data_IF_882987442056
#
_entry.id   IF_882987442056
#
_cell.length_a   1.000
_cell.length_b   1.000
_cell.length_c   1.000
_cell.angle_alpha   90.00
_cell.angle_beta   90.00
_cell.angle_gamma   90.00
#
_symmetry.space_group_name_H-M   'P 1'
#
loop_
_entity.id
_entity.type
_entity.pdbx_description
1 polymer ?
#
# COMPACT_ATOMS: atom_id res chain seq x y z
N UNK A 1 1.80 -14.72 14.04
CA UNK A 1 1.50 -13.70 13.59
C UNK A 1 0.30 -13.80 12.47
N UNK A 2 -0.67 -13.53 12.21
CA UNK A 2 -1.82 -13.71 10.80
C UNK A 2 -1.43 -12.30 10.25
N UNK A 3 -1.30 -12.10 8.90
CA UNK A 3 -1.17 -10.56 8.28
C UNK A 3 -2.12 -10.75 7.19
N UNK A 4 -3.04 -9.91 6.93
CA UNK A 4 -4.14 -9.70 6.18
C UNK A 4 -3.43 -8.32 5.04
N UNK A 5 -3.22 -8.83 3.98
CA UNK A 5 -2.85 -7.59 2.84
C UNK A 5 -4.24 -7.23 1.97
N UNK A 6 -4.84 -5.86 2.55
CA UNK A 6 -5.78 -5.17 1.90
C UNK A 6 -5.58 -4.04 0.89
N UNK A 7 -5.53 -4.39 -0.42
CA UNK A 7 -5.59 -3.22 -1.71
C UNK A 7 -6.14 -2.34 -1.16
N UNK A 8 -6.19 -1.14 -1.53
CA UNK A 8 -6.85 0.39 -0.95
C UNK A 8 -6.10 1.43 -2.41
N UNK A 9 -6.86 2.24 -2.64
CA UNK A 9 -6.88 3.24 -3.92
C UNK A 9 -6.45 4.75 -3.14
N UNK A 10 -4.60 4.67 -3.20
CA UNK A 10 -3.88 5.44 -2.89
C UNK A 10 -4.32 6.86 -3.24
N UNK A 11 -4.68 7.32 -4.63
CA UNK A 11 -4.75 8.25 -4.94
C UNK A 11 -6.56 8.96 -4.57
N UNK A 12 -7.32 8.17 -3.89
CA UNK A 12 -8.64 8.40 -2.91
C UNK A 12 -8.00 8.93 -1.81
N UNK A 13 -6.90 8.11 -1.10
CA UNK A 13 -6.61 8.74 0.59
C UNK A 13 -6.28 10.08 0.43
N UNK A 14 -4.91 10.14 -0.62
CA UNK A 14 -4.34 11.38 -0.54
C UNK A 14 -5.21 12.75 -0.76
N UNK A 15 -6.30 11.99 -1.65
CA UNK A 15 -7.31 13.42 -1.84
C UNK A 15 -7.95 13.45 -0.81
N UNK A 16 -8.74 12.32 -0.01
CA UNK A 16 -9.61 12.74 0.97
C UNK A 16 -8.41 13.70 2.09
N UNK A 17 -7.24 13.45 2.60
CA UNK A 17 -6.29 14.31 2.95
C UNK A 17 -6.26 15.88 2.68
N UNK A 18 -6.09 16.10 1.23
CA UNK A 18 -5.66 17.26 0.79
C UNK A 18 -4.03 17.30 0.25
N UNK A 19 -3.71 15.78 -0.01
CA UNK A 19 -2.15 15.61 0.17
C UNK A 19 -2.08 14.90 -1.23
N UNK A 20 -0.83 16.48 -2.25
CA UNK A 20 -0.97 15.46 -3.45
C UNK A 20 0.18 14.72 -3.56
N UNK A 21 0.77 13.97 -2.12
CA UNK A 21 1.42 13.17 -2.99
C UNK A 21 3.16 13.28 -3.62
N UNK A 22 3.84 12.32 -2.65
CA UNK A 22 5.31 12.71 -3.59
C UNK A 22 5.70 13.08 -5.07
N UNK A 23 4.76 12.19 -5.44
CA UNK A 23 4.56 12.87 -7.43
C UNK A 23 4.21 14.10 -7.59
N UNK A 24 3.21 14.14 -6.87
CA UNK A 24 2.85 15.81 -7.20
C UNK A 24 3.74 17.52 -6.67
N UNK A 25 4.67 16.76 -6.37
CA UNK A 25 5.96 17.54 -6.09
C UNK A 25 7.16 17.36 -7.01
N UNK A 26 7.41 17.61 -8.06
CA UNK A 26 8.47 17.09 -8.79
C UNK A 26 10.10 17.17 -8.94
N UNK A 27 10.34 18.30 -7.34
CA UNK A 27 11.44 17.86 -6.66
C UNK A 27 11.98 16.67 -5.61
N UNK A 28 10.57 16.36 -4.82
CA UNK A 28 9.83 15.37 -3.65
C UNK A 28 10.22 13.79 -5.19
N UNK A 29 9.15 13.99 -6.12
CA UNK A 29 9.31 12.27 -6.97
C UNK A 29 10.87 12.37 -6.88
N UNK A 30 11.47 12.74 -7.64
CA UNK A 30 12.45 12.51 -8.13
C UNK A 30 13.74 12.14 -6.95
N UNK A 31 13.30 12.62 -5.15
CA UNK A 31 13.76 12.04 -4.63
C UNK A 31 13.33 11.03 -3.84
N UNK A 32 12.22 11.01 -4.17
CA UNK A 32 11.59 9.39 -3.70
C UNK A 32 11.83 8.00 -4.64
N UNK A 33 11.80 8.09 -5.82
CA UNK A 33 12.84 7.80 -6.78
C UNK A 33 13.42 6.78 -6.51
N UNK A 34 15.38 7.79 -6.15
CA UNK A 34 16.25 7.51 -6.01
C UNK A 34 16.26 6.86 -4.49
N UNK A 35 15.56 7.55 -3.47
CA UNK A 35 15.59 6.77 -2.22
C UNK A 35 15.06 5.43 -2.70
N UNK A 36 13.95 4.55 -3.15
CA UNK A 36 13.51 3.82 -3.73
C UNK A 36 14.55 2.66 -3.69
N UNK A 37 15.42 3.47 -5.13
CA UNK A 37 16.33 2.81 -5.89
C UNK A 37 17.38 2.02 -4.64
N UNK A 38 17.80 3.35 -3.87
CA UNK A 38 19.18 2.91 -3.32
C UNK A 38 18.48 1.93 -2.11
N UNK A 39 17.21 1.76 -1.43
CA UNK A 39 16.89 1.01 -0.33
C UNK A 39 16.76 0.05 -1.18
N UNK A 40 16.30 -0.38 -2.37
CA UNK A 40 16.31 -1.40 -3.32
C UNK A 40 17.65 -2.51 -3.19
N UNK A 41 18.47 -1.63 -3.72
CA UNK A 41 19.95 -2.29 -3.77
C UNK A 41 20.54 -2.60 -2.19
N UNK A 42 20.24 -1.82 -0.99
CA UNK A 42 20.72 -1.82 -0.01
C UNK A 42 19.78 -3.29 1.00
N UNK A 43 18.91 -3.45 0.78
CA UNK A 43 17.66 -4.65 1.19
C UNK A 43 17.95 -5.54 0.16
N UNK A 44 18.91 -5.68 -1.13
CA UNK A 44 18.94 -6.87 -1.73
C UNK A 44 17.84 -7.34 -2.61
N UNK A 45 16.58 -6.39 -2.90
CA UNK A 45 15.70 -6.23 -4.00
C UNK A 45 15.81 -5.99 -5.32
N UNK A 46 15.65 -6.92 -6.05
CA UNK A 46 15.75 -6.47 -7.55
C UNK A 46 14.51 -5.40 -8.30
N UNK A 47 14.65 -4.39 -7.27
CA UNK A 47 13.59 -3.19 -7.88
C UNK A 47 14.21 -2.37 -9.36
N UNK A 48 13.49 -2.35 -10.10
CA UNK A 48 13.02 -1.82 -11.48
C UNK A 48 11.79 -1.24 -11.55
N UNK A 49 12.30 0.43 -11.41
CA UNK A 49 11.10 1.41 -11.66
C UNK A 49 10.32 0.91 -13.43
N UNK A 50 8.93 0.89 -13.18
CA UNK A 50 8.15 0.81 -14.21
C UNK A 50 8.39 1.70 -15.48
N UNK A 51 8.21 1.72 -16.43
CA UNK A 51 8.55 2.45 -17.43
C UNK A 51 7.31 3.59 -17.28
N UNK A 52 6.80 3.84 -17.03
CA UNK A 52 6.27 4.71 -16.47
C UNK A 52 5.17 4.58 -15.05
N UNK A 53 6.20 5.92 -14.39
CA UNK A 53 5.21 6.44 -12.72
C UNK A 53 5.15 7.38 -12.19
N UNK A 54 3.91 8.01 -12.00
CA UNK A 54 2.64 7.34 -11.42
C UNK A 54 1.74 6.38 -12.56
N UNK A 55 1.07 5.46 -12.48
CA UNK A 55 0.40 4.54 -13.45
C UNK A 55 -1.09 4.72 -12.97
N UNK A 56 -2.07 4.66 -13.58
CA UNK A 56 -3.45 3.91 -13.33
C UNK A 56 -3.08 2.77 -12.24
N UNK A 57 -3.61 2.79 -11.31
CA UNK A 57 -3.43 1.08 -10.51
C UNK A 57 -4.90 0.50 -10.54
N UNK A 58 -5.60 1.09 -10.96
CA UNK A 58 -6.74 0.68 -10.85
C UNK A 58 -7.51 -1.22 -11.33
N UNK A 59 -6.71 -1.33 -12.48
CA UNK A 59 -6.70 -2.20 -13.26
C UNK A 59 -6.30 -3.32 -12.54
N UNK A 60 -5.05 -3.18 -11.53
CA UNK A 60 -4.15 -4.07 -11.17
C UNK A 60 -4.69 -4.36 -9.34
N UNK A 61 -5.30 -3.59 -8.99
CA UNK A 61 -6.08 -3.24 -7.45
C UNK A 61 -7.48 -4.18 -8.01
N UNK A 62 -8.08 -3.93 -8.97
CA UNK A 62 -9.02 -5.00 -9.01
C UNK A 62 -8.74 -6.33 -9.30
N UNK A 63 -7.91 -6.29 -10.29
CA UNK A 63 -7.80 -7.99 -10.53
C UNK A 63 -6.92 -8.60 -9.19
N UNK A 64 -6.54 -7.91 -8.04
CA UNK A 64 -6.40 -8.31 -6.71
C UNK A 64 -7.29 -8.81 -6.56
N UNK A 65 -7.75 -8.06 -5.99
CA UNK A 65 -9.44 -7.62 -5.40
C UNK A 65 -10.36 -8.87 -5.86
N UNK A 66 -10.52 -9.58 -7.38
CA UNK A 66 -10.76 -10.79 -7.92
C UNK A 66 -10.81 -11.73 -7.18
N UNK A 67 -9.27 -12.28 -6.44
CA UNK A 67 -8.75 -13.39 -5.74
C UNK A 67 -9.41 -13.34 -4.48
N UNK A 68 -10.24 -12.58 -4.11
CA UNK A 68 -11.22 -12.49 -2.78
C UNK A 68 -12.50 -12.22 -2.59
N UNK A 69 -13.39 -12.78 -1.81
CA UNK A 69 -14.81 -12.84 -1.38
C UNK A 69 -14.79 -11.65 -0.24
N UNK A 70 -13.62 -10.94 0.53
CA UNK A 70 -13.78 -10.67 1.96
C UNK A 70 -12.90 -9.10 1.82
N UNK A 71 -12.71 -8.29 0.55
CA UNK A 71 -11.73 -7.75 0.20
C UNK A 71 -9.90 -8.04 1.11
N UNK A 72 -9.73 -8.80 1.29
CA UNK A 72 -8.01 -9.50 1.73
C UNK A 72 -7.66 -10.40 1.00
N UNK A 73 -6.61 -10.00 -0.01
CA UNK A 73 -5.76 -10.91 -0.75
C UNK A 73 -4.59 -11.68 0.18
N UNK A 74 -4.30 -12.66 -0.68
CA UNK A 74 -3.40 -13.97 -0.08
C UNK A 74 -1.57 -13.14 -0.41
N UNK A 75 -0.77 -13.82 0.86
CA UNK A 75 0.42 -13.18 0.17
C UNK A 75 1.24 -13.57 -1.51
N UNK A 76 0.84 -14.21 -2.24
CA UNK A 76 0.73 -15.27 -3.22
C UNK A 76 0.62 -13.83 -4.06
N UNK A 77 -0.79 -13.55 -4.22
CA UNK A 77 -1.24 -12.29 -4.81
C UNK A 77 -0.29 -11.34 -4.78
N UNK A 78 -0.41 -10.88 -3.70
CA UNK A 78 0.39 -9.53 -3.13
C UNK A 78 2.18 -9.36 -3.90
N UNK A 79 2.77 -10.58 -3.94
CA UNK A 79 4.02 -10.57 -4.29
C UNK A 79 4.10 -11.11 -5.94
N UNK A 80 3.07 -11.35 -6.04
CA UNK A 80 2.71 -11.62 -7.70
C UNK A 80 2.87 -10.14 -8.54
N UNK A 81 1.89 -9.63 -8.03
CA UNK A 81 1.44 -8.13 -8.12
C UNK A 81 2.27 -7.06 -8.41
N UNK A 82 3.37 -7.03 -6.94
CA UNK A 82 4.28 -6.31 -6.71
C UNK A 82 5.12 -6.61 -7.56
N UNK A 83 6.02 -7.94 -7.90
CA UNK A 83 7.19 -8.39 -9.29
C UNK A 83 6.37 -7.81 -10.20
N UNK A 84 5.15 -7.91 -10.56
CA UNK A 84 4.98 -7.52 -11.53
C UNK A 84 5.12 -5.91 -12.08
N UNK A 85 5.16 -5.32 -11.03
CA UNK A 85 4.73 -4.09 -11.23
C UNK A 85 6.64 -3.50 -10.99
N UNK A 86 7.34 -4.22 -10.30
CA UNK A 86 8.60 -3.37 -9.95
C UNK A 86 9.64 -4.03 -10.20
N UNK A 87 9.63 -5.71 -11.04
CA UNK A 87 10.87 -6.11 -11.40
C UNK A 87 10.64 -5.78 -13.11
N UNK A 88 11.68 -5.84 -13.84
CA UNK A 88 11.84 -5.81 -15.03
C UNK A 88 11.36 -4.58 -16.17
N UNK A 89 11.31 -3.36 -15.66
CA UNK A 89 11.05 -2.15 -15.72
C UNK A 89 9.75 -1.85 -16.99
N UNK A 90 8.93 -2.63 -16.91
CA UNK A 90 7.89 -2.87 -18.22
C UNK A 90 6.54 -1.77 -17.94
N UNK A 91 5.95 -1.78 -18.64
CA UNK A 91 4.97 -0.69 -18.69
C UNK A 91 3.65 -1.97 -17.82
N UNK A 92 3.09 -0.94 -16.50
CA UNK A 92 2.43 -1.74 -15.84
C UNK A 92 1.08 -2.26 -16.34
N UNK A 93 0.45 -1.30 -16.77
CA UNK A 93 -0.70 -0.80 -17.47
C UNK A 93 -0.83 -1.64 -19.01
N UNK A 94 0.17 -1.89 -19.51
CA UNK A 94 0.14 -2.90 -20.98
C UNK A 94 -0.88 -4.27 -21.15
N UNK A 95 -2.37 -3.54 -22.08
CA UNK A 95 -3.02 -4.52 -21.99
C UNK A 95 -2.12 -6.35 -22.05
N UNK A 96 -1.82 -6.44 -22.78
CA UNK A 96 -1.07 -7.80 -23.37
C UNK A 96 -0.20 -8.62 -22.31
N UNK A 97 0.29 -7.50 -21.10
CA UNK A 97 0.67 -7.88 -19.99
C UNK A 97 -0.13 -7.72 -18.61
N UNK A 98 -1.41 -7.41 -19.19
CA UNK A 98 -2.65 -6.77 -18.13
C UNK A 98 -3.44 -8.56 -17.98
N UNK A 99 -3.18 -9.12 -19.86
CA UNK A 99 -3.92 -10.00 -19.70
C UNK A 99 -3.40 -11.43 -19.41
N UNK A 100 -1.83 -11.51 -19.65
CA UNK A 100 -0.88 -12.52 -19.47
C UNK A 100 -0.91 -12.46 -17.97
N UNK A 101 -0.92 -11.31 -16.77
CA UNK A 101 -0.98 -11.26 -15.49
C UNK A 101 -2.47 -12.19 -15.04
N UNK A 102 -3.80 -11.50 -15.54
CA UNK A 102 -4.70 -12.07 -15.20
C UNK A 102 -5.09 -13.33 -15.76
N UNK A 103 -4.38 -14.27 -16.55
CA UNK A 103 -4.50 -15.45 -16.79
C UNK A 103 -3.61 -16.12 -15.94
N UNK A 104 -2.44 -15.83 -15.14
CA UNK A 104 -1.49 -15.85 -14.56
C UNK A 104 -2.21 -16.66 -12.99
N UNK A 105 -3.53 -15.37 -12.79
CA UNK A 105 -3.85 -15.44 -11.57
C UNK A 105 -5.24 -15.93 -11.68
N UNK A 106 -5.74 -16.42 -12.46
CA UNK A 106 -7.18 -17.03 -13.02
C UNK A 106 -7.38 -18.41 -12.33
N UNK A 107 -6.44 -18.98 -11.35
CA UNK A 107 -6.97 -20.09 -10.82
C UNK A 107 -6.73 -19.48 -9.03
N UNK A 108 -6.24 -18.11 -8.98
CA UNK A 108 -6.93 -17.60 -7.72
C UNK A 108 -8.45 -16.78 -7.58
N UNK A 109 -9.00 -16.73 -8.61
CA UNK A 109 -10.13 -16.10 -9.03
C UNK A 109 -10.96 -16.27 -8.13
N UNK A 110 -12.04 -15.38 -7.06
CA UNK A 110 -12.95 -16.18 -6.57
C UNK A 110 -14.21 -15.12 -6.48
N UNK A 111 -13.96 -14.07 -7.67
CA UNK A 111 -15.25 -13.24 -7.40
C UNK A 111 -15.12 -12.33 -9.01
N UNK A 112 -16.21 -11.80 -9.36
CA UNK A 112 -16.35 -10.88 -10.61
C UNK A 112 -15.77 -9.26 -10.13
N UNK A 113 -15.28 -8.68 -11.34
CA UNK A 113 -15.14 -7.21 -11.41
C UNK A 113 -15.86 -6.28 -10.68
N UNK A 114 -17.49 -6.75 -10.43
CA UNK A 114 -18.33 -5.61 -9.96
C UNK A 114 -17.92 -5.90 -8.32
N UNK A 115 -17.92 -6.91 -8.04
CA UNK A 115 -17.43 -7.48 -6.66
C UNK A 115 -16.45 -6.51 -6.22
N UNK A 116 -15.21 -6.80 -7.17
CA UNK A 116 -13.80 -6.40 -6.98
C UNK A 116 -14.27 -4.57 -6.74
N UNK A 117 -14.61 -3.73 -7.09
CA UNK A 117 -14.65 -2.55 -7.16
C UNK A 117 -15.53 -1.99 -5.92
N UNK A 118 -16.47 -3.19 -5.78
CA UNK A 118 -16.90 -2.81 -4.74
C UNK A 118 -16.24 -2.68 -3.44
N UNK A 119 -15.46 -3.91 -3.16
CA UNK A 119 -14.23 -4.30 -2.01
C UNK A 119 -13.17 -3.32 -2.22
N UNK A 120 -12.50 -2.63 -3.50
CA UNK A 120 -11.50 -1.92 -3.25
C UNK A 120 -12.19 -0.72 -2.88
N UNK A 121 -13.05 -0.41 -2.82
CA UNK A 121 -13.95 1.42 -2.12
C UNK A 121 -14.42 1.00 -1.00
N UNK A 122 -14.99 -0.23 -0.29
CA UNK A 122 -15.03 -0.42 0.82
C UNK A 122 -13.81 -0.82 1.56
N UNK A 123 -12.94 -1.02 1.10
CA UNK A 123 -11.25 -0.79 1.70
C UNK A 123 -10.84 0.41 1.74
N UNK A 124 -10.96 0.88 0.69
CA UNK A 124 -10.40 2.65 1.08
C UNK A 124 -11.13 3.39 1.52
N UNK A 125 -12.25 3.22 2.07
CA UNK A 125 -13.41 4.25 2.75
C UNK A 125 -13.32 3.74 4.28
N UNK A 126 -13.05 2.04 4.31
CA UNK A 126 -12.27 1.80 6.40
C UNK A 126 -11.43 2.49 6.08
N UNK A 127 -9.94 2.26 5.25
CA UNK A 127 -8.99 3.02 5.39
C UNK A 127 -8.92 4.24 5.67
N UNK A 128 -9.47 5.06 5.13
CA UNK A 128 -9.75 6.62 5.54
C UNK A 128 -10.57 6.64 6.43
N UNK A 129 -11.62 5.97 7.14
CA UNK A 129 -12.07 6.00 8.45
C UNK A 129 -11.70 5.63 9.44
N UNK A 130 -10.31 4.53 9.66
CA UNK A 130 -9.41 4.53 10.26
C UNK A 130 -8.06 5.62 10.51
N UNK A 131 -8.14 6.39 9.72
CA UNK A 131 -7.05 7.45 9.77
C UNK A 131 -5.49 7.14 9.05
N UNK A 132 -5.72 6.35 7.84
CA UNK A 132 -5.11 5.91 7.32
C UNK A 132 -4.89 7.11 5.96
N UNK A 133 -3.66 7.59 5.91
CA UNK A 133 -3.40 8.98 4.99
C UNK A 133 -2.32 8.03 3.97
N UNK A 134 -1.60 7.53 4.03
CA UNK A 134 -1.06 6.79 2.80
C UNK A 134 -0.55 4.92 3.01
N UNK A 135 0.34 4.62 2.19
CA UNK A 135 0.64 3.24 2.23
C UNK A 135 2.05 2.92 2.02
N UNK A 136 2.72 2.19 2.56
CA UNK A 136 2.07 1.35 3.29
C UNK A 136 1.86 1.83 4.28
N UNK A 137 0.98 0.85 5.04
CA UNK A 137 0.33 1.05 6.33
C UNK A 137 0.13 -0.16 7.14
N UNK A 138 0.06 -0.21 8.29
CA UNK A 138 0.69 -1.87 9.07
C UNK A 138 -0.87 -1.24 10.39
N UNK A 139 -2.06 -1.82 10.49
CA UNK A 139 -2.95 -1.31 11.92
C UNK A 139 -2.76 -3.06 12.49
N UNK A 140 -2.29 -2.54 13.84
CA UNK A 140 -2.49 -3.22 14.88
C UNK A 140 -2.93 -3.02 16.26
N UNK A 141 -3.99 -3.92 17.17
CA UNK A 141 -4.44 -3.22 18.44
C UNK A 141 -4.40 -2.17 18.29
N UNK A 142 -5.68 -1.25 17.28
CA UNK A 142 -5.49 -0.07 17.09
C UNK A 142 -4.76 1.04 17.04
N UNK A 143 -3.77 0.86 16.82
CA UNK A 143 -2.04 1.71 16.31
C UNK A 143 -2.01 1.06 14.93
N UNK A 144 -2.12 2.83 14.21
CA UNK A 144 -1.20 2.56 12.60
C UNK A 144 0.10 3.03 12.22
N UNK A 145 0.64 2.09 12.00
CA UNK A 145 2.61 2.75 11.48
C UNK A 145 2.34 2.66 10.02
N UNK A 146 2.87 3.66 9.99
CA UNK A 146 2.79 4.08 8.01
C UNK A 146 4.70 4.30 7.51
N UNK A 147 4.98 3.26 6.90
CA UNK A 147 6.01 3.37 5.95
C UNK A 147 6.97 2.30 6.66
N UNK A 148 7.95 2.21 5.44
CA UNK A 148 8.74 1.03 5.75
C UNK A 148 9.41 1.16 7.09
N UNK A 149 9.65 2.43 7.06
CA UNK A 149 10.56 3.25 8.44
C UNK A 149 10.10 3.31 9.54
N UNK A 150 8.94 2.84 9.56
CA UNK A 150 8.00 2.42 11.06
C UNK A 150 8.21 1.12 11.21
N UNK A 151 8.43 0.36 10.38
CA UNK A 151 9.01 -1.32 10.71
C UNK A 151 9.48 -1.66 12.29
N UNK A 152 10.37 -1.29 12.74
CA UNK A 152 11.39 -1.21 13.80
C UNK A 152 10.30 -0.74 14.69
N UNK A 153 9.34 0.19 15.18
CA UNK A 153 7.87 0.98 15.71
C UNK A 153 7.67 -0.22 16.24
N UNK A 154 6.90 -1.22 14.61
CA UNK A 154 5.49 -1.78 14.55
C UNK A 154 6.31 -3.37 15.48
N UNK A 155 7.80 -3.26 15.10
CA UNK A 155 8.75 -4.74 15.96
C UNK A 155 8.16 -4.50 17.41
N UNK A 156 8.84 -2.96 18.09
CA UNK A 156 8.32 -3.36 19.29
C UNK A 156 7.28 -3.05 20.02
N UNK A 157 6.16 -2.57 19.14
CA UNK A 157 4.44 -3.14 19.44
C UNK A 157 4.12 -4.20 20.00
N UNK A 158 4.60 -5.02 18.66
CA UNK A 158 4.16 -6.53 18.57
C UNK A 158 4.97 -7.50 19.87
N UNK A 159 6.29 -6.55 20.20
CA UNK A 159 7.07 -7.57 21.49
C UNK A 159 6.55 -6.54 22.67
N UNK A 160 6.13 -6.05 22.51
CA UNK A 160 5.33 -5.61 23.93
C UNK A 160 5.84 -4.60 24.74
N UNK A 161 6.89 -3.87 24.26
CA UNK A 161 7.94 -2.49 24.50
C UNK A 161 7.33 -1.79 25.14
N UNK A 162 7.67 -1.33 26.13
CA UNK A 162 6.87 -0.68 27.37
C UNK A 162 6.73 0.59 27.34
N UNK A 163 6.63 1.20 26.04
CA UNK A 163 6.78 2.57 25.75
C UNK A 163 4.92 2.46 25.32
N UNK A 164 4.48 1.84 24.40
CA UNK A 164 3.61 1.44 24.02
C UNK A 164 2.14 1.42 25.14
N UNK A 165 2.97 1.01 26.43
CA UNK A 165 2.27 0.52 27.56
C UNK A 165 1.99 2.10 28.78
N UNK A 166 2.80 2.90 28.66
CA UNK A 166 2.91 3.93 29.31
C UNK A 166 2.19 5.23 29.33
N UNK A 167 1.02 4.96 28.16
CA UNK A 167 0.30 5.95 27.77
C UNK A 167 0.85 7.12 26.53
N UNK A 168 2.25 6.62 26.47
CA UNK A 168 2.86 8.26 25.43
C UNK A 168 2.54 7.76 23.82
N UNK A 169 1.99 6.92 23.46
CA UNK A 169 1.36 6.89 22.11
C UNK A 169 0.25 7.58 22.13
N UNK A 170 -0.89 8.22 23.20
CA UNK A 170 -1.70 8.20 23.46
C UNK A 170 -1.76 10.23 23.49
N UNK A 171 -0.89 10.42 24.42
CA UNK A 171 -0.92 11.71 24.79
C UNK A 171 -0.35 12.89 23.75
N UNK A 172 0.21 12.47 22.41
CA UNK A 172 0.77 12.84 21.66
C UNK A 172 -0.89 13.59 21.05
N UNK A 173 -2.01 13.02 20.73
CA UNK A 173 -2.83 13.39 20.29
C UNK A 173 -3.11 14.46 21.31
N UNK A 174 -2.81 14.68 22.13
CA UNK A 174 -3.07 16.36 22.64
C UNK A 174 -2.58 17.18 22.34
N UNK A 175 -1.80 16.98 21.81
CA UNK A 175 -0.76 18.75 20.89
C UNK A 175 -1.30 19.46 20.49
N UNK A 176 -1.40 20.26 20.91
CA UNK A 176 -2.64 21.80 19.76
C UNK A 176 -1.39 21.72 19.18
N UNK A 177 -2.64 22.02 17.43
CA UNK A 177 -1.67 22.88 15.99
C UNK A 177 -1.31 24.14 16.59
N UNK A 178 -0.06 24.43 16.53
CA UNK A 178 0.74 25.60 16.20
C UNK A 178 0.14 26.44 14.49
N UNK A 179 -0.41 25.63 13.80
CA UNK A 179 -0.86 26.04 12.57
C UNK A 179 -2.63 27.12 12.82
N UNK A 180 -2.33 28.19 12.85
CA UNK A 180 -3.49 28.77 12.77
C UNK A 180 -3.64 28.60 11.33
#
# INVERSE_FOLDING_TARGET
MHVQYRPVLLGALLQQHGNPGPAGIPAKRVWTYRHAEWLGQHLGIALQMPAQHPFNPLPLLRLALQTSTQGCINRYVAETLFRYVWEGGANAVAPERLQALAQHLQPQLRTDLDTAKQLLRSNTESAAAQGIFGVPAFAVNGKTFWGLDSLPMLRDALDGHPWFQSGTWENVESLSSGLA
#
